data_IF_859630842403
#
_entry.id   IF_859630842403
#
_cell.length_a   1.000
_cell.length_b   1.000
_cell.length_c   1.000
_cell.angle_alpha   90.00
_cell.angle_beta   90.00
_cell.angle_gamma   90.00
#
_symmetry.space_group_name_H-M   'P 1'
#
loop_
_entity.id
_entity.type
_entity.pdbx_description
1 polymer ?
#
# COMPACT_ATOMS: atom_id res chain seq x y z
N UNK A 1 22.30 67.30 35.42
CA UNK A 1 21.64 66.25 36.08
C UNK A 1 20.77 65.09 34.30
N UNK A 2 21.42 64.08 34.25
CA UNK A 2 21.29 63.25 33.19
C UNK A 2 20.41 62.25 33.62
N UNK A 3 18.82 62.07 33.60
CA UNK A 3 18.08 60.75 33.24
C UNK A 3 17.80 60.47 31.80
N UNK A 4 18.82 59.71 31.14
CA UNK A 4 18.11 59.07 30.13
C UNK A 4 19.28 57.66 29.83
N UNK A 5 18.79 56.70 30.27
CA UNK A 5 19.39 55.19 29.84
C UNK A 5 19.24 53.63 30.05
N UNK A 6 17.69 53.74 30.77
CA UNK A 6 17.19 52.96 31.03
C UNK A 6 15.86 52.14 29.99
N UNK A 7 15.87 53.08 29.37
CA UNK A 7 13.91 52.98 29.01
C UNK A 7 14.18 51.94 27.79
N UNK A 8 15.72 52.59 26.47
CA UNK A 8 16.14 52.20 25.53
C UNK A 8 16.80 49.96 25.24
N UNK A 9 17.30 49.97 26.67
CA UNK A 9 17.17 48.91 26.92
C UNK A 9 16.33 47.64 27.19
N UNK A 10 14.82 47.62 27.98
CA UNK A 10 14.16 46.81 28.09
C UNK A 10 13.69 46.85 26.60
N UNK A 11 13.32 47.71 26.23
CA UNK A 11 12.66 47.93 24.69
C UNK A 11 12.97 46.93 23.48
N UNK A 12 14.67 46.67 23.61
CA UNK A 12 15.26 45.76 22.97
C UNK A 12 14.85 44.41 23.13
N UNK A 13 15.03 43.96 24.82
CA UNK A 13 14.60 42.77 25.05
C UNK A 13 13.25 42.07 24.92
N UNK A 14 12.41 43.41 24.81
CA UNK A 14 10.75 42.96 24.63
C UNK A 14 10.86 42.25 23.47
N UNK A 15 11.41 43.48 22.30
CA UNK A 15 11.30 42.67 20.84
C UNK A 15 11.89 41.54 19.83
N UNK A 16 13.12 41.35 20.77
CA UNK A 16 13.19 40.12 20.67
C UNK A 16 12.91 38.70 21.52
N UNK A 17 12.39 39.12 21.83
CA UNK A 17 11.58 38.04 22.91
C UNK A 17 10.14 37.77 22.26
N UNK A 18 9.86 38.47 21.62
CA UNK A 18 8.09 38.84 21.00
C UNK A 18 8.64 38.12 19.81
N UNK A 19 9.73 38.08 19.20
CA UNK A 19 9.89 37.36 17.83
C UNK A 19 10.61 36.24 17.72
N UNK A 20 11.09 35.62 19.11
CA UNK A 20 11.21 34.25 19.42
C UNK A 20 10.10 33.53 19.63
N UNK A 21 9.03 34.07 20.22
CA UNK A 21 7.73 33.28 20.66
C UNK A 21 7.02 33.20 19.17
N UNK A 22 7.05 34.32 18.49
CA UNK A 22 6.39 34.14 17.32
C UNK A 22 6.82 33.02 16.18
N UNK A 23 8.13 32.76 16.36
CA UNK A 23 8.35 31.84 15.23
C UNK A 23 8.09 30.35 15.88
N UNK A 24 7.71 30.05 16.83
CA UNK A 24 7.10 28.86 17.62
C UNK A 24 5.48 29.07 17.34
N UNK A 25 5.20 29.85 17.27
CA UNK A 25 3.43 29.69 16.53
C UNK A 25 3.30 29.28 15.24
N UNK A 26 4.25 29.13 14.30
CA UNK A 26 3.96 28.82 12.74
C UNK A 26 3.35 26.91 12.57
N UNK A 27 1.96 26.95 12.35
CA UNK A 27 1.64 25.75 12.10
C UNK A 27 2.53 24.76 11.39
N UNK A 28 3.25 24.31 12.22
CA UNK A 28 3.68 22.50 11.79
C UNK A 28 2.41 22.14 10.74
N UNK A 29 2.64 22.49 9.86
CA UNK A 29 1.34 21.84 8.34
C UNK A 29 1.58 20.22 9.01
N UNK A 30 0.93 19.84 8.74
CA UNK A 30 0.89 17.87 8.78
C UNK A 30 1.15 17.92 7.40
N UNK A 31 2.09 17.22 7.09
CA UNK A 31 2.48 16.80 5.76
C UNK A 31 1.52 15.56 5.99
N UNK A 32 -0.08 16.00 5.16
CA UNK A 32 -1.41 15.22 4.92
C UNK A 32 -0.16 13.85 4.03
N UNK A 33 -0.31 12.68 4.72
CA UNK A 33 0.19 11.70 4.16
C UNK A 33 -1.04 10.78 3.50
N UNK A 34 -1.11 10.62 2.05
CA UNK A 34 -2.18 10.17 1.02
C UNK A 34 -2.21 8.47 1.34
N UNK A 35 -3.14 8.11 1.66
CA UNK A 35 -3.66 6.57 1.30
C UNK A 35 -2.70 5.75 0.39
N UNK A 36 -1.76 4.72 0.69
CA UNK A 36 -1.52 3.88 0.61
C UNK A 36 -1.36 2.53 0.91
N UNK A 37 -1.32 1.79 -0.20
CA UNK A 37 -1.08 0.27 0.51
C UNK A 37 0.19 -0.63 -0.13
N UNK A 38 0.60 -1.33 0.88
CA UNK A 38 1.27 -2.90 0.30
C UNK A 38 1.68 -2.78 -1.09
N UNK A 39 2.83 -3.03 -1.62
CA UNK A 39 3.31 -3.98 -3.11
C UNK A 39 2.81 -4.97 -3.39
N UNK A 40 1.50 -5.72 -2.49
CA UNK A 40 1.32 -6.99 -3.04
C UNK A 40 -0.36 -6.46 -3.63
N UNK A 41 -0.94 -5.52 -3.44
CA UNK A 41 -1.68 -4.94 -4.10
C UNK A 41 -1.42 -4.11 -5.43
N UNK A 42 -1.67 -4.74 -6.43
CA UNK A 42 -2.06 -3.86 -7.93
C UNK A 42 -2.79 -4.65 -8.98
N UNK A 43 -2.27 -4.22 -10.38
CA UNK A 43 -3.44 -4.58 -11.36
C UNK A 43 -3.03 -5.99 -11.62
N UNK A 44 -4.63 -6.53 -12.05
CA UNK A 44 -3.83 -8.33 -12.07
C UNK A 44 -4.37 -8.89 -10.94
N UNK A 45 -4.35 -8.24 -9.68
CA UNK A 45 -4.39 -9.07 -8.65
C UNK A 45 -5.58 -10.36 -8.75
N UNK A 46 -5.05 -11.13 -7.49
CA UNK A 46 -5.68 -12.28 -6.87
C UNK A 46 -6.27 -12.17 -5.44
N UNK A 47 -7.63 -11.82 -5.45
CA UNK A 47 -8.13 -11.50 -3.71
C UNK A 47 -8.72 -13.17 -3.95
N UNK A 48 -8.50 -13.65 -2.13
CA UNK A 48 -9.17 -14.61 -1.60
C UNK A 48 -10.63 -15.16 -1.84
N UNK A 49 -11.35 -16.05 -2.46
CA UNK A 49 -12.93 -16.44 -2.20
C UNK A 49 -13.65 -16.54 -0.73
N UNK A 50 -14.43 -16.63 -1.05
CA UNK A 50 -15.43 -17.52 0.23
C UNK A 50 -14.51 -16.91 1.49
N UNK A 51 -14.01 -16.33 1.96
CA UNK A 51 -13.88 -15.90 2.94
C UNK A 51 -13.91 -14.00 2.78
N UNK A 52 -13.62 -13.14 4.15
CA UNK A 52 -13.64 -11.95 4.58
C UNK A 52 -12.19 -11.23 3.24
N UNK A 53 -12.51 -10.38 2.78
CA UNK A 53 -11.43 -10.16 2.19
C UNK A 53 -10.51 -9.05 3.02
N UNK A 54 -9.63 -9.45 3.54
CA UNK A 54 -8.69 -8.15 3.69
C UNK A 54 -8.32 -6.76 3.09
N UNK A 55 -7.89 -5.69 3.21
CA UNK A 55 -7.44 -4.89 2.24
C UNK A 55 -7.09 -3.53 3.32
N UNK A 56 -5.65 -3.46 3.16
CA UNK A 56 -4.92 -2.66 4.02
C UNK A 56 -4.13 -1.89 4.03
N UNK A 57 -3.23 -0.72 4.64
CA UNK A 57 -2.49 0.31 4.27
C UNK A 57 -2.22 1.42 5.62
N UNK A 58 -1.52 2.39 4.80
CA UNK A 58 -1.43 3.50 5.49
C UNK A 58 -2.11 4.67 5.38
N UNK A 59 -2.37 5.75 5.94
CA UNK A 59 -2.88 7.31 5.95
C UNK A 59 -2.60 8.01 7.25
N UNK A 60 -3.20 9.27 6.87
CA UNK A 60 -3.23 9.96 8.05
C UNK A 60 -3.82 9.09 9.13
N UNK A 61 -3.67 9.68 10.38
CA UNK A 61 -4.76 8.99 11.60
C UNK A 61 -5.91 9.81 11.80
N UNK A 62 -6.64 9.06 11.96
CA UNK A 62 -8.06 9.39 11.64
C UNK A 62 -8.65 9.50 10.61
N UNK A 63 -8.43 9.41 9.24
CA UNK A 63 -8.52 10.08 7.87
C UNK A 63 -9.86 8.36 7.59
N UNK A 64 -10.35 8.88 7.09
CA UNK A 64 -11.59 7.63 6.32
C UNK A 64 -11.37 7.08 5.46
N UNK A 65 -11.14 6.14 5.44
CA UNK A 65 -10.69 5.39 4.00
C UNK A 65 -11.81 4.85 3.94
N UNK A 66 -12.20 4.68 2.19
CA UNK A 66 -13.49 3.68 2.09
C UNK A 66 -12.56 2.90 0.50
N UNK A 67 -13.09 1.34 0.71
CA UNK A 67 -12.79 0.19 -0.23
C UNK A 67 -13.71 0.47 -1.04
N UNK A 68 -13.86 0.45 -1.98
CA UNK A 68 -14.87 0.13 -3.32
C UNK A 68 -14.26 -1.42 -4.41
N UNK A 69 -15.22 -2.38 -4.50
CA UNK A 69 -15.30 -3.30 -5.35
C UNK A 69 -16.58 -3.97 -5.62
N UNK A 70 -16.40 -4.15 -7.12
CA UNK A 70 -17.83 -4.64 -7.50
C UNK A 70 -19.09 -4.45 -6.75
N UNK A 71 -19.40 -3.51 -6.76
CA UNK A 71 -20.83 -2.19 -6.39
C UNK A 71 -20.28 -2.33 -4.25
N UNK A 72 -19.66 -3.22 -4.00
CA UNK A 72 -19.21 -2.94 -2.79
C UNK A 72 -18.72 -2.34 -1.56
N UNK A 73 -19.32 -1.38 -1.25
CA UNK A 73 -18.47 -0.43 -0.41
C UNK A 73 -18.17 -0.68 1.01
N UNK A 74 -16.94 -0.28 1.82
CA UNK A 74 -16.72 -0.72 2.81
C UNK A 74 -15.98 0.76 3.31
N UNK A 75 -16.26 1.22 4.67
CA UNK A 75 -15.07 2.43 5.30
C UNK A 75 -14.41 1.83 6.40
N UNK A 76 -13.74 2.56 6.91
CA UNK A 76 -12.85 2.37 8.35
C UNK A 76 -11.95 3.75 8.26
N UNK A 77 -11.94 4.00 9.71
CA UNK A 77 -11.03 5.02 10.12
C UNK A 77 -9.80 4.27 10.83
N UNK A 78 -8.84 5.22 10.10
CA UNK A 78 -7.39 5.37 10.26
C UNK A 78 -6.67 5.73 11.68
N UNK A 79 -5.90 4.29 12.04
CA UNK A 79 -5.89 4.17 13.85
C UNK A 79 -5.04 5.88 14.12
N UNK A 80 -4.25 5.85 15.48
CA UNK A 80 -3.45 6.66 15.64
C UNK A 80 -1.89 6.33 15.29
N UNK A 81 -1.70 5.17 14.97
CA UNK A 81 -0.37 4.65 14.14
C UNK A 81 -0.31 5.25 12.75
N UNK A 82 -1.54 5.76 12.35
CA UNK A 82 -1.77 5.99 10.74
C UNK A 82 -1.96 4.39 9.81
N UNK A 83 -2.46 3.29 10.82
CA UNK A 83 -2.77 2.25 10.03
C UNK A 83 -4.16 1.88 9.80
N UNK A 84 -4.64 1.29 9.27
CA UNK A 84 -6.12 1.20 8.38
C UNK A 84 -5.89 0.03 7.81
N UNK A 85 -7.27 -0.85 7.64
CA UNK A 85 -7.60 -2.62 6.77
C UNK A 85 -9.20 -2.22 7.43
N UNK A 86 -9.99 -2.54 6.00
CA UNK A 86 -11.08 -3.34 6.25
C UNK A 86 -11.51 -4.60 5.52
N UNK A 87 -12.12 -4.67 5.84
CA UNK A 87 -12.97 -6.20 5.66
C UNK A 87 -13.80 -6.24 5.01
N UNK A 88 -13.54 -6.45 3.63
CA UNK A 88 -14.89 -6.63 2.24
C UNK A 88 -16.10 -7.57 2.75
N UNK A 89 -17.06 -7.82 2.69
CA UNK A 89 -17.38 -9.02 2.53
C UNK A 89 -17.01 -10.36 1.58
N UNK A 90 -17.04 -11.49 1.95
CA UNK A 90 -16.97 -12.23 1.10
C UNK A 90 -17.78 -12.37 -0.31
N UNK A 91 -16.86 -12.71 -1.26
CA UNK A 91 -17.34 -12.66 -2.51
C UNK A 91 -17.01 -14.06 -2.87
N UNK A 92 -17.89 -14.86 -3.96
CA UNK A 92 -17.10 -15.87 -5.10
C UNK A 92 -16.68 -15.44 -6.09
N UNK A 93 -15.65 -16.75 -7.15
CA UNK A 93 -14.74 -16.69 -7.98
C UNK A 93 -15.40 -15.61 -9.10
N UNK A 94 -14.84 -14.60 -9.68
CA UNK A 94 -14.97 -13.97 -10.90
C UNK A 94 -14.08 -13.13 -11.26
N UNK A 95 -14.54 -11.98 -12.20
CA UNK A 95 -14.20 -11.13 -12.12
C UNK A 95 -13.72 -10.87 -13.91
N UNK A 96 -12.83 -10.23 -14.50
CA UNK A 96 -11.94 -8.81 -13.96
C UNK A 96 -13.14 -7.53 -12.84
N UNK A 97 -12.47 -7.42 -12.24
CA UNK A 97 -13.63 -6.19 -11.39
C UNK A 97 -12.48 -4.91 -11.18
N UNK A 98 -12.58 -3.98 -11.52
CA UNK A 98 -11.95 -2.63 -10.72
C UNK A 98 -12.06 -2.38 -9.17
N UNK A 99 -11.24 -1.94 -8.66
CA UNK A 99 -10.88 -2.05 -7.02
C UNK A 99 -10.25 -0.43 -6.79
N UNK A 100 -11.08 0.46 -6.33
CA UNK A 100 -10.99 1.97 -5.42
C UNK A 100 -10.91 2.24 -4.25
N UNK A 101 -9.61 2.14 -3.32
CA UNK A 101 -9.24 3.04 -2.52
C UNK A 101 -9.16 4.40 -2.45
N UNK A 102 -9.77 4.70 -1.44
CA UNK A 102 -10.50 6.24 -1.75
C UNK A 102 -10.16 6.94 0.21
N UNK A 103 -9.23 8.58 0.24
CA UNK A 103 -8.98 8.80 1.27
C UNK A 103 -8.89 10.22 0.95
N UNK A 104 -8.21 10.88 1.14
CA UNK A 104 -7.32 12.16 0.63
C UNK A 104 -6.75 12.35 -1.22
N UNK A 105 -6.39 11.14 -1.34
CA UNK A 105 -6.22 10.53 -2.64
C UNK A 105 -6.68 9.42 -2.74
N UNK A 106 -7.07 8.94 -3.82
CA UNK A 106 -7.82 7.67 -4.57
C UNK A 106 -6.73 7.00 -5.48
N UNK A 107 -6.92 5.71 -4.79
CA UNK A 107 -6.21 4.68 -5.74
C UNK A 107 -6.80 3.54 -6.60
N UNK A 108 -7.08 3.41 -7.70
CA UNK A 108 -7.56 2.39 -8.43
C UNK A 108 -6.95 1.13 -9.13
N UNK A 109 -7.07 0.09 -8.91
CA UNK A 109 -6.54 -0.73 -9.47
C UNK A 109 -7.72 -1.58 -10.35
N UNK A 110 -7.21 -2.27 -11.09
CA UNK A 110 -7.94 -2.91 -12.73
C UNK A 110 -7.36 -4.46 -12.79
N UNK A 111 -8.40 -4.83 -13.42
CA UNK A 111 -7.97 -6.45 -13.67
C UNK A 111 -8.11 -7.45 -12.33
N UNK A 112 -8.88 -6.74 -11.12
CA UNK A 112 -9.02 -7.64 -9.91
C UNK A 112 -9.74 -8.92 -10.25
N UNK A 113 -8.92 -9.94 -9.38
CA UNK A 113 -9.72 -10.98 -9.86
C UNK A 113 -10.29 -11.58 -8.51
N UNK A 114 -11.33 -12.55 -7.82
CA UNK A 114 -11.61 -13.38 -6.93
C UNK A 114 -11.51 -14.47 -7.20
N UNK A 115 -10.50 -15.15 -6.83
CA UNK A 115 -10.27 -16.67 -7.00
C UNK A 115 -9.49 -17.23 -5.55
N UNK A 116 -9.10 -18.31 -5.68
CA UNK A 116 -8.32 -19.08 -4.76
C UNK A 116 -7.05 -18.68 -4.69
N UNK A 117 -6.21 -18.53 -3.72
CA UNK A 117 -4.39 -17.54 -3.48
C UNK A 117 -4.31 -18.75 -2.65
N UNK A 118 -2.92 -18.80 -3.75
CA UNK A 118 -1.95 -20.55 -3.31
C UNK A 118 -0.60 -19.29 -2.57
N UNK A 119 0.00 -19.88 -1.99
CA UNK A 119 1.01 -19.38 -1.01
C UNK A 119 2.34 -20.63 -1.82
N UNK A 120 3.02 -20.24 -2.64
CA UNK A 120 3.76 -21.29 -2.85
C UNK A 120 5.48 -20.91 -2.45
N UNK A 121 5.92 -21.56 -1.60
CA UNK A 121 6.86 -21.07 -1.44
C UNK A 121 8.11 -22.46 -0.72
N UNK A 122 9.89 -22.56 -0.19
CA UNK A 122 10.58 -23.67 -0.18
C UNK A 122 11.95 -23.23 -0.71
N UNK A 123 12.32 -24.23 -1.25
CA UNK A 123 13.89 -23.73 -2.25
C UNK A 123 13.82 -23.89 -2.96
N UNK A 124 15.20 -23.74 -3.77
CA UNK A 124 15.31 -23.61 -4.89
C UNK A 124 14.69 -24.38 -5.94
N UNK A 125 13.90 -25.31 -5.94
CA UNK A 125 13.20 -26.17 -6.57
C UNK A 125 11.90 -25.47 -6.81
N UNK A 126 11.65 -24.13 -5.93
CA UNK A 126 10.22 -23.93 -6.29
C UNK A 126 10.06 -22.65 -7.08
N UNK A 127 11.69 -22.18 -7.24
CA UNK A 127 11.61 -21.42 -8.78
C UNK A 127 12.20 -21.80 -10.11
N UNK A 128 11.58 -23.35 -10.32
CA UNK A 128 12.25 -23.84 -11.38
C UNK A 128 11.49 -23.55 -12.02
N UNK A 129 11.50 -23.00 -13.28
CA UNK A 129 10.23 -22.94 -14.21
C UNK A 129 10.46 -24.16 -15.44
N UNK A 130 9.28 -24.40 -15.96
CA UNK A 130 8.50 -25.24 -16.71
C UNK A 130 9.86 -25.41 -17.98
N UNK A 131 10.38 -24.13 -18.38
CA UNK A 131 11.04 -23.75 -19.53
C UNK A 131 12.25 -24.48 -19.53
N UNK A 132 12.89 -24.53 -18.12
CA UNK A 132 13.94 -25.75 -17.76
C UNK A 132 14.31 -26.73 -18.26
N UNK A 133 13.21 -27.38 -18.12
CA UNK A 133 13.10 -29.02 -18.37
C UNK A 133 13.20 -29.14 -19.93
N UNK A 134 13.23 -28.70 -20.86
CA UNK A 134 13.67 -28.42 -22.19
C UNK A 134 12.14 -28.87 -22.96
N UNK A 135 12.06 -29.45 -23.90
CA UNK A 135 11.24 -29.60 -24.98
C UNK A 135 10.01 -30.67 -24.58
N UNK A 136 9.04 -30.60 -23.70
CA UNK A 136 8.07 -31.19 -23.36
C UNK A 136 7.06 -30.81 -23.98
N UNK A 137 6.86 -31.62 -25.17
CA UNK A 137 5.57 -31.98 -26.31
C UNK A 137 4.41 -32.20 -25.85
N UNK A 138 3.47 -31.04 -26.07
CA UNK A 138 2.24 -30.46 -25.83
C UNK A 138 1.66 -30.06 -24.23
N UNK A 139 2.78 -30.08 -23.60
CA UNK A 139 2.84 -29.65 -22.02
C UNK A 139 2.54 -27.92 -22.02
N UNK A 140 3.46 -27.52 -22.75
CA UNK A 140 3.43 -25.92 -22.46
C UNK A 140 1.87 -25.63 -23.99
N UNK A 141 1.48 -26.07 -24.74
CA UNK A 141 0.31 -25.57 -25.52
C UNK A 141 -0.48 -24.93 -24.40
N UNK A 142 -0.85 -25.37 -23.51
CA UNK A 142 -2.28 -25.15 -22.19
C UNK A 142 -2.00 -24.21 -21.56
N UNK A 143 -0.68 -23.46 -21.66
CA UNK A 143 0.43 -22.48 -20.25
C UNK A 143 -0.62 -21.10 -20.11
N UNK A 144 -1.35 -21.00 -21.84
CA UNK A 144 -1.98 -19.40 -21.72
C UNK A 144 -3.60 -19.94 -21.07
N UNK A 145 -3.60 -19.02 -19.52
CA UNK A 145 -4.35 -19.43 -19.29
C UNK A 145 -4.99 -17.90 -17.93
N UNK A 146 -5.32 -17.15 -18.89
CA UNK A 146 -5.01 -15.67 -18.26
C UNK A 146 -5.77 -15.38 -16.97
N UNK A 147 -6.88 -16.55 -16.55
CA UNK A 147 -7.66 -16.81 -14.94
C UNK A 147 -6.57 -16.85 -14.40
N UNK A 148 -5.08 -17.74 -14.04
CA UNK A 148 -4.49 -17.82 -13.33
C UNK A 148 -3.32 -16.69 -13.17
N UNK A 149 -2.96 -16.57 -11.97
CA UNK A 149 -2.34 -15.29 -12.24
C UNK A 149 -0.83 -15.58 -11.15
N UNK A 150 0.07 -15.06 -11.45
CA UNK A 150 1.00 -15.64 -10.46
C UNK A 150 2.06 -13.82 -10.02
N UNK A 151 2.31 -13.84 -9.07
CA UNK A 151 3.26 -13.17 -8.40
C UNK A 151 4.58 -13.74 -7.89
N UNK A 152 5.50 -12.76 -7.71
CA UNK A 152 7.25 -13.60 -7.59
C UNK A 152 7.46 -12.40 -6.24
N UNK A 153 7.27 -12.95 -5.11
CA UNK A 153 8.33 -12.33 -4.01
C UNK A 153 9.35 -12.49 -4.23
N UNK A 154 10.25 -11.61 -4.42
CA UNK A 154 11.70 -11.79 -4.30
C UNK A 154 12.39 -11.33 -3.17
N UNK A 155 13.21 -12.43 -2.97
CA UNK A 155 13.61 -12.85 -1.48
C UNK A 155 14.77 -11.93 -1.20
N UNK A 156 14.38 -10.93 0.03
CA UNK A 156 15.20 -9.97 0.65
C UNK A 156 15.52 -10.33 2.18
N UNK A 157 16.91 -10.07 2.39
CA UNK A 157 17.55 -10.59 3.36
C UNK A 157 17.65 -8.98 4.36
N UNK A 158 16.88 -8.88 5.51
CA UNK A 158 16.80 -7.76 6.43
C UNK A 158 16.96 -8.39 8.08
N UNK A 159 17.42 -7.50 8.68
CA UNK A 159 17.75 -8.00 10.11
C UNK A 159 16.02 -8.29 11.05
N UNK A 160 15.45 -7.33 10.62
CA UNK A 160 13.85 -7.39 11.18
C UNK A 160 13.15 -7.42 9.77
N UNK A 161 11.86 -7.85 10.72
CA UNK A 161 10.66 -7.92 9.70
C UNK A 161 9.97 -6.55 8.98
N UNK A 162 9.82 -6.74 7.64
CA UNK A 162 9.56 -5.62 7.30
C UNK A 162 8.29 -5.91 6.81
N UNK A 163 7.27 -4.26 6.48
CA UNK A 163 5.96 -4.78 6.69
C UNK A 163 5.63 -4.48 4.73
N UNK A 164 6.60 -4.09 4.24
CA UNK A 164 6.33 -4.40 2.14
C UNK A 164 7.11 -4.53 1.60
N UNK A 165 7.43 -4.83 0.71
CA UNK A 165 8.56 -4.57 -0.21
C UNK A 165 9.45 -3.46 -0.39
N UNK A 166 11.03 -3.46 -0.31
CA UNK A 166 11.78 -2.11 0.08
C UNK A 166 12.18 -1.71 -1.65
N UNK A 167 12.54 -2.88 -2.50
CA UNK A 167 12.94 -1.96 -3.86
C UNK A 167 12.20 -2.14 -4.58
N UNK A 168 11.34 -3.34 -4.79
CA UNK A 168 10.27 -3.44 -6.26
C UNK A 168 9.25 -4.08 -5.83
N UNK A 169 7.86 -3.08 -6.01
CA UNK A 169 6.97 -3.74 -5.70
C UNK A 169 6.56 -5.07 -7.26
N UNK A 170 6.04 -5.76 -6.32
CA UNK A 170 5.86 -7.57 -7.69
C UNK A 170 5.04 -6.91 -8.65
N UNK A 171 4.61 -7.28 -9.70
CA UNK A 171 3.56 -7.39 -10.33
C UNK A 171 2.88 -8.59 -10.24
N UNK A 172 1.75 -8.25 -10.53
CA UNK A 172 0.74 -9.91 -11.03
C UNK A 172 0.54 -10.10 -12.55
N UNK A 173 1.16 -11.27 -12.65
CA UNK A 173 1.25 -11.75 -14.43
C UNK A 173 0.31 -12.70 -14.89
N UNK A 174 -0.43 -12.58 -15.42
CA UNK A 174 -1.15 -13.77 -16.38
C UNK A 174 -0.13 -15.12 -16.27
N UNK A 175 -0.83 -15.99 -16.35
CA UNK A 175 -0.41 -17.62 -16.93
C UNK A 175 0.02 -17.61 -18.00
N UNK A 176 0.93 -17.81 -19.33
CA UNK A 176 1.31 -17.69 -20.36
C UNK A 176 2.35 -18.69 -20.95
N UNK A 177 2.67 -19.23 -22.28
CA UNK A 177 3.32 -20.16 -22.41
C UNK A 177 4.68 -19.44 -22.79
N UNK A 178 4.88 -18.11 -22.55
CA UNK A 178 5.78 -17.51 -22.81
C UNK A 178 7.11 -17.39 -21.25
N UNK A 179 6.54 -17.24 -20.14
CA UNK A 179 6.78 -17.36 -18.82
C UNK A 179 7.24 -18.89 -18.55
#
# INVERSE_FOLDING_TARGET
MKRTGHSTFIQKYFLTTAIIILSHLLPTGSVLSDVSLPGIFGDGMVLQQGMKIPVWGKADPREKVTVSINGRTKSTKTKGDGTWMVKMKKMNAGGPYEMEVSGTNEIRFTDVMIGEVWVCSGQSNMNFRIRNLGDIPGQLGDADTPEIRMVTINTQKHEQPQDDFIREKPAWIPCSSQD
#
